data_IF_361924856549
#
_entry.id   IF_361924856549
#
_cell.length_a   1.000
_cell.length_b   1.000
_cell.length_c   1.000
_cell.angle_alpha   90.00
_cell.angle_beta   90.00
_cell.angle_gamma   90.00
#
_symmetry.space_group_name_H-M   'P 1'
#
loop_
_entity.id
_entity.type
_entity.pdbx_description
1 polymer ?
#
# COMPACT_ATOMS: atom_id res chain seq x y z
N UNK A 1 3.97 12.67 -18.90
CA UNK A 1 3.89 11.35 -18.42
C UNK A 1 4.68 11.98 -16.33
N UNK A 2 3.66 11.57 -15.60
CA UNK A 2 3.58 12.02 -14.17
C UNK A 2 3.87 10.93 -13.54
N UNK A 3 5.45 11.02 -13.74
CA UNK A 3 6.13 9.71 -12.76
C UNK A 3 5.66 9.73 -11.37
N UNK A 4 4.90 9.06 -10.47
CA UNK A 4 4.96 9.12 -9.24
C UNK A 4 6.05 8.61 -8.30
N UNK A 5 6.79 9.77 -8.65
CA UNK A 5 7.80 9.86 -7.74
C UNK A 5 7.43 9.93 -6.27
N UNK A 6 8.43 9.76 -5.55
CA UNK A 6 8.03 9.84 -3.82
C UNK A 6 8.29 11.45 -3.70
N UNK A 7 9.01 12.52 -4.44
CA UNK A 7 8.89 13.99 -4.68
C UNK A 7 7.61 14.51 -5.37
N UNK A 8 6.88 13.93 -5.98
CA UNK A 8 5.75 14.73 -6.52
C UNK A 8 4.52 13.85 -5.89
N UNK A 9 4.70 12.94 -4.89
CA UNK A 9 3.97 12.49 -3.97
C UNK A 9 3.90 13.27 -2.51
N UNK A 10 5.11 14.08 -2.39
CA UNK A 10 5.39 14.69 -1.39
C UNK A 10 4.46 16.29 -1.74
N UNK A 11 5.12 16.89 -2.68
CA UNK A 11 4.60 18.17 -3.05
C UNK A 11 3.13 17.93 -3.76
N UNK A 12 2.37 16.88 -4.10
CA UNK A 12 0.86 17.00 -3.99
C UNK A 12 0.24 16.83 -2.15
N UNK A 13 1.02 16.36 -1.58
CA UNK A 13 0.20 16.19 -0.32
C UNK A 13 0.66 17.76 0.70
N UNK A 14 1.40 18.30 0.10
CA UNK A 14 2.07 19.83 1.21
C UNK A 14 1.21 20.74 0.07
N UNK A 15 2.33 21.37 -1.18
CA UNK A 15 2.11 22.72 -2.03
C UNK A 15 0.58 22.20 -2.58
N UNK A 16 0.14 21.01 -2.97
CA UNK A 16 -0.47 20.85 -4.25
C UNK A 16 -1.74 20.90 -3.71
N UNK A 17 -1.90 20.34 -2.36
CA UNK A 17 -2.95 20.26 -1.61
C UNK A 17 -3.57 21.61 -0.69
N UNK A 18 -2.29 22.53 -0.63
CA UNK A 18 -2.20 23.78 -0.26
C UNK A 18 -2.15 23.79 1.48
N UNK A 19 -1.70 22.32 2.07
CA UNK A 19 -1.84 21.69 3.49
C UNK A 19 -0.66 22.68 4.14
N UNK A 20 -0.96 23.70 5.01
CA UNK A 20 0.12 25.17 5.60
C UNK A 20 0.97 24.18 6.54
N UNK A 21 0.90 23.01 7.13
CA UNK A 21 1.60 22.27 8.19
C UNK A 21 1.81 21.16 7.41
N UNK A 22 1.69 20.52 6.61
CA UNK A 22 2.63 20.00 5.71
C UNK A 22 3.71 20.39 4.62
N UNK A 23 3.07 21.73 4.10
CA UNK A 23 4.03 22.95 3.92
C UNK A 23 5.30 23.54 4.60
N UNK A 24 4.85 23.67 6.16
CA UNK A 24 5.41 23.87 7.08
C UNK A 24 7.02 23.15 7.30
N UNK A 25 6.39 21.46 7.60
CA UNK A 25 7.42 20.56 7.62
C UNK A 25 7.97 20.71 6.37
N UNK A 26 7.89 20.33 5.45
CA UNK A 26 8.31 19.94 3.77
C UNK A 26 9.30 21.11 3.71
N UNK A 27 9.11 22.86 4.10
CA UNK A 27 10.41 23.35 4.33
C UNK A 27 11.16 23.75 5.20
N UNK A 28 10.71 23.07 6.31
CA UNK A 28 11.89 22.82 7.53
C UNK A 28 12.75 21.41 7.35
N UNK A 29 12.21 20.11 6.83
CA UNK A 29 13.06 19.26 6.28
C UNK A 29 12.15 18.33 5.27
N UNK A 30 12.13 18.58 3.89
CA UNK A 30 11.65 17.68 3.14
C UNK A 30 11.83 15.98 2.95
N UNK A 31 13.45 16.01 3.59
CA UNK A 31 13.58 14.44 3.62
C UNK A 31 13.01 13.81 4.50
N UNK A 32 12.69 14.61 5.77
CA UNK A 32 12.20 13.98 7.06
C UNK A 32 10.72 14.06 6.75
N UNK A 33 9.91 14.87 6.06
CA UNK A 33 8.55 15.13 5.89
C UNK A 33 8.63 13.97 4.77
N UNK A 34 8.92 13.58 4.19
CA UNK A 34 8.76 12.48 3.07
C UNK A 34 9.10 11.30 3.84
N UNK A 35 10.36 11.08 4.49
CA UNK A 35 10.19 9.80 5.34
C UNK A 35 8.74 9.32 6.13
N UNK A 36 8.47 10.25 6.72
CA UNK A 36 7.54 10.56 7.79
C UNK A 36 5.65 10.07 7.12
N UNK A 37 5.94 10.98 5.70
CA UNK A 37 4.68 10.99 5.12
C UNK A 37 4.42 9.15 4.67
N UNK A 38 6.00 8.79 3.78
CA UNK A 38 6.01 7.63 3.45
C UNK A 38 5.61 6.66 4.70
N UNK A 39 6.17 6.50 5.71
CA UNK A 39 6.03 5.78 6.91
C UNK A 39 4.23 5.11 7.13
N UNK A 40 3.77 6.69 7.25
CA UNK A 40 2.23 6.68 7.58
C UNK A 40 1.36 6.12 6.40
N UNK A 41 1.78 6.06 5.46
CA UNK A 41 0.74 5.90 4.21
C UNK A 41 0.92 3.93 4.12
N UNK A 42 3.01 3.70 4.60
CA UNK A 42 2.80 1.73 4.51
C UNK A 42 2.26 1.62 5.61
N UNK A 43 2.01 1.96 7.16
CA UNK A 43 1.93 1.60 8.54
C UNK A 43 0.54 1.38 8.12
N UNK A 44 -0.13 2.36 7.15
CA UNK A 44 -1.89 1.95 7.10
C UNK A 44 -2.45 0.95 6.04
N UNK A 45 -1.60 0.97 4.91
CA UNK A 45 -1.81 -0.16 4.22
C UNK A 45 -1.31 -1.74 4.52
N UNK A 46 -0.62 -1.59 5.56
CA UNK A 46 0.48 -2.59 6.01
C UNK A 46 -0.91 -3.22 6.73
N UNK A 47 -1.62 -2.08 7.55
CA UNK A 47 -2.32 -3.36 8.36
C UNK A 47 -3.46 -3.36 8.09
N UNK A 48 -4.36 -2.46 6.73
CA UNK A 48 -5.56 -3.42 5.64
C UNK A 48 -5.12 -4.22 5.26
N UNK A 49 -3.75 -4.78 4.68
CA UNK A 49 -3.23 -6.10 4.10
C UNK A 49 -3.55 -6.82 5.17
N UNK A 50 -2.74 -7.03 6.91
CA UNK A 50 -2.67 -7.76 7.90
C UNK A 50 -4.31 -7.97 7.80
N UNK A 51 -4.94 -7.40 7.93
CA UNK A 51 -6.60 -7.36 8.70
C UNK A 51 -7.24 -7.93 7.13
N UNK A 52 -6.65 -7.49 6.36
CA UNK A 52 -7.50 -8.62 4.74
C UNK A 52 -7.28 -10.29 5.09
N UNK A 53 -5.73 -10.53 5.29
CA UNK A 53 -5.17 -12.35 5.23
C UNK A 53 -5.92 -12.67 6.41
N UNK A 54 -5.89 -11.96 7.94
CA UNK A 54 -6.32 -12.82 8.84
C UNK A 54 -8.18 -12.84 8.64
N UNK A 55 -8.83 -12.34 8.15
CA UNK A 55 -10.07 -12.70 7.32
C UNK A 55 -10.35 -13.35 6.30
N UNK A 56 -8.98 -13.18 5.81
CA UNK A 56 -9.42 -14.48 4.67
C UNK A 56 -9.16 -16.03 5.55
N UNK A 57 -8.45 -16.29 6.33
CA UNK A 57 -8.17 -17.01 7.54
C UNK A 57 -9.61 -17.66 7.71
N UNK A 58 -10.22 -16.10 8.44
CA UNK A 58 -11.63 -17.02 9.20
C UNK A 58 -12.46 -17.35 8.47
N UNK A 59 -12.49 -16.72 6.84
CA UNK A 59 -13.35 -17.52 6.00
C UNK A 59 -13.17 -18.52 5.55
N UNK A 60 -11.71 -19.00 5.39
CA UNK A 60 -11.29 -20.44 4.60
C UNK A 60 -11.56 -21.33 5.65
N UNK A 61 -11.77 -20.80 6.71
CA UNK A 61 -11.92 -21.69 8.30
C UNK A 61 -13.41 -21.94 8.35
N UNK A 62 -14.56 -21.07 8.23
CA UNK A 62 -15.90 -20.95 8.31
C UNK A 62 -16.43 -21.63 6.90
N UNK A 63 -16.02 -21.68 5.70
CA UNK A 63 -16.15 -22.20 4.77
C UNK A 63 -15.92 -23.73 4.67
N UNK A 64 -15.02 -23.98 5.09
CA UNK A 64 -14.47 -25.41 4.99
C UNK A 64 -14.83 -26.30 6.06
N UNK A 65 -15.74 -25.59 7.23
CA UNK A 65 -16.13 -26.49 8.44
C UNK A 65 -17.98 -26.65 7.68
N UNK A 66 -18.40 -25.96 7.46
CA UNK A 66 -19.42 -26.02 6.94
C UNK A 66 -20.27 -26.92 5.76
N UNK A 67 -18.48 -26.69 4.88
CA UNK A 67 -18.37 -27.64 4.15
C UNK A 67 -18.88 -29.08 4.21
N UNK A 68 -17.87 -29.37 5.20
CA UNK A 68 -17.50 -30.47 5.23
C UNK A 68 -18.44 -31.11 6.00
N UNK A 69 -19.91 -30.83 6.97
CA UNK A 69 -20.48 -30.74 7.68
C UNK A 69 -21.62 -31.36 6.86
N UNK A 70 -21.81 -30.11 5.77
CA UNK A 70 -22.88 -30.29 4.74
C UNK A 70 -22.51 -31.48 3.94
N UNK A 71 -21.71 -31.77 3.86
CA UNK A 71 -20.75 -33.00 2.72
C UNK A 71 -21.31 -34.40 3.86
N UNK A 72 -20.80 -33.84 5.14
CA UNK A 72 -20.83 -35.74 5.84
C UNK A 72 -22.72 -35.90 6.03
N UNK A 73 -23.54 -34.91 6.15
CA UNK A 73 -25.07 -34.97 6.14
C UNK A 73 -25.47 -35.13 4.96
N UNK A 74 -24.71 -35.02 3.95
CA UNK A 74 -25.45 -35.40 2.18
C UNK A 74 -25.05 -37.12 2.03
N UNK A 75 -23.80 -37.49 2.85
CA UNK A 75 -23.47 -38.52 2.30
C UNK A 75 -24.38 -39.22 3.62
N UNK A 76 -24.91 -39.24 4.88
CA UNK A 76 -25.14 -39.90 5.46
C UNK A 76 -26.49 -40.17 4.86
N UNK A 77 -27.31 -39.45 4.53
CA UNK A 77 -28.95 -39.12 4.14
C UNK A 77 -28.54 -40.57 3.19
N UNK A 78 -28.01 -40.61 2.59
CA UNK A 78 -27.86 -41.75 1.42
C UNK A 78 -28.10 -43.46 1.80
N UNK A 79 -27.81 -43.60 2.82
CA UNK A 79 -28.12 -45.03 3.58
C UNK A 79 -29.05 -45.16 4.38
N UNK A 80 -29.51 -46.66 5.16
CA UNK A 80 -30.35 -46.62 5.57
C UNK A 80 -29.75 -46.70 7.23
N UNK A 81 -30.33 -46.22 8.22
CA UNK A 81 -29.78 -46.50 9.86
C UNK A 81 -30.06 -48.03 10.23
N UNK A 82 -30.85 -48.59 9.44
CA UNK A 82 -30.81 -50.21 9.91
C UNK A 82 -30.06 -51.20 9.40
N UNK A 83 -29.69 -50.76 8.04
CA UNK A 83 -28.76 -51.78 6.81
C UNK A 83 -27.27 -51.66 7.43
N UNK A 84 -26.74 -52.99 7.50
CA UNK A 84 -25.06 -52.93 7.30
C UNK A 84 -24.51 -53.20 5.78
N UNK A 85 -23.60 -52.45 5.29
CA UNK A 85 -23.13 -52.63 4.53
C UNK A 85 -21.48 -53.04 4.84
N UNK A 86 -21.56 -54.65 3.86
CA UNK A 86 -20.52 -55.37 4.02
C UNK A 86 -19.35 -54.57 2.63
N UNK A 87 -17.93 -54.27 3.22
CA UNK A 87 -17.10 -53.90 2.19
C UNK A 87 -17.23 -52.65 1.51
N UNK A 88 -17.97 -51.41 2.27
CA UNK A 88 -18.21 -50.16 1.72
C UNK A 88 -16.49 -49.62 2.18
N UNK A 89 -15.45 -49.16 1.44
CA UNK A 89 -14.15 -48.48 1.92
C UNK A 89 -14.30 -47.05 1.99
N UNK A 90 -13.10 -46.73 3.18
CA UNK A 90 -13.79 -45.29 3.76
C UNK A 90 -13.50 -44.11 2.56
N UNK A 91 -12.17 -44.69 1.39
CA UNK A 91 -12.29 -44.37 0.31
C UNK A 91 -13.78 -43.15 -0.61
N UNK A 92 -14.23 -44.01 -0.59
CA UNK A 92 -15.41 -44.18 -1.29
C UNK A 92 -16.62 -42.59 -0.91
N UNK A 93 -16.34 -42.85 0.62
CA UNK A 93 -16.41 -41.38 1.35
C UNK A 93 -15.67 -40.14 1.08
N UNK A 94 -14.35 -40.22 1.18
CA UNK A 94 -13.54 -39.31 0.85
C UNK A 94 -13.42 -38.99 -0.97
N UNK A 95 -13.65 -40.24 -1.95
CA UNK A 95 -13.69 -39.53 -3.04
C UNK A 95 -15.37 -38.50 -3.35
N UNK A 96 -16.56 -39.03 -2.56
CA UNK A 96 -17.72 -38.07 -2.79
C UNK A 96 -17.44 -37.12 -2.10
N UNK A 97 -16.61 -36.42 -0.83
CA UNK A 97 -16.37 -35.33 -0.64
C UNK A 97 -15.15 -34.51 -1.16
N UNK A 98 -14.69 -35.32 -1.93
CA UNK A 98 -13.54 -34.46 -2.83
C UNK A 98 -14.18 -34.02 -4.83
N UNK A 99 -15.68 -34.71 -4.81
CA UNK A 99 -16.15 -35.01 -6.13
C UNK A 99 -15.66 -33.78 -7.06
N UNK A 100 -16.10 -32.98 -6.63
CA UNK A 100 -15.71 -31.25 -8.13
C UNK A 100 -14.45 -31.60 -8.80
N UNK A 101 -13.47 -31.79 -7.85
CA UNK A 101 -11.76 -31.98 -8.17
C UNK A 101 -11.78 -33.35 -9.75
N UNK A 102 -12.90 -34.71 -8.81
CA UNK A 102 -12.54 -35.79 -9.67
C UNK A 102 -13.60 -35.94 -10.34
N UNK A 103 -14.34 -35.34 -10.79
CA UNK A 103 -15.72 -35.50 -11.40
C UNK A 103 -15.77 -36.94 -12.23
N UNK A 104 -15.23 -37.23 -12.54
CA UNK A 104 -14.63 -38.47 -13.20
C UNK A 104 -14.91 -39.55 -12.65
N UNK A 105 -14.29 -39.72 -11.34
CA UNK A 105 -13.78 -40.75 -10.52
C UNK A 105 -15.09 -40.67 -9.74
N UNK A 106 -16.08 -39.46 -9.81
CA UNK A 106 -17.06 -39.58 -8.48
C UNK A 106 -18.28 -40.00 -9.54
N UNK A 107 -18.42 -40.41 -10.46
CA UNK A 107 -19.13 -40.83 -11.75
C UNK A 107 -19.20 -42.04 -11.57
N UNK A 108 -17.81 -42.68 -11.29
CA UNK A 108 -17.53 -43.98 -11.08
C UNK A 108 -17.96 -44.27 -9.95
N UNK A 109 -17.90 -43.96 -9.12
CA UNK A 109 -18.27 -44.00 -7.59
C UNK A 109 -19.62 -44.31 -7.58
N UNK A 110 -20.66 -43.09 -8.06
CA UNK A 110 -22.20 -42.97 -7.89
C UNK A 110 -22.43 -44.52 -8.67
N UNK A 111 -21.62 -44.99 -9.81
CA UNK A 111 -22.12 -46.26 -10.66
C UNK A 111 -22.14 -47.40 -9.74
N UNK A 112 -20.94 -47.13 -9.17
CA UNK A 112 -20.39 -48.37 -8.07
C UNK A 112 -21.82 -48.09 -7.11
N UNK A 113 -21.60 -47.08 -6.68
CA UNK A 113 -22.38 -47.55 -5.16
C UNK A 113 -23.99 -47.78 -5.48
N UNK A 114 -24.52 -47.51 -6.67
CA UNK A 114 -25.67 -48.01 -7.02
C UNK A 114 -25.91 -49.16 -7.58
N UNK A 115 -25.02 -49.72 -8.44
CA UNK A 115 -25.03 -51.52 -8.39
C UNK A 115 -24.41 -52.37 -7.54
N UNK A 116 -23.91 -52.13 -6.20
CA UNK A 116 -23.71 -52.65 -5.34
C UNK A 116 -24.16 -52.68 -4.14
N UNK A 117 -24.70 -51.37 -3.66
CA UNK A 117 -25.43 -51.15 -2.68
C UNK A 117 -26.97 -50.72 -3.01
N UNK A 118 -27.38 -50.48 -4.14
CA UNK A 118 -28.51 -49.86 -4.75
C UNK A 118 -28.57 -48.03 -3.76
N UNK A 119 -27.22 -47.78 -4.26
CA UNK A 119 -27.48 -46.35 -3.39
C UNK A 119 -27.84 -45.25 -4.26
N UNK A 120 -28.77 -44.21 -4.60
CA UNK A 120 -28.99 -43.33 -5.89
C UNK A 120 -27.88 -42.18 -5.26
N UNK A 121 -27.38 -41.97 -5.92
CA UNK A 121 -25.70 -40.24 -5.77
C UNK A 121 -26.53 -39.38 -6.80
N UNK A 122 -26.76 -38.29 -6.35
CA UNK A 122 -27.15 -36.64 -6.98
C UNK A 122 -26.03 -37.17 -8.47
N UNK A 123 -26.39 -37.26 -9.37
CA UNK A 123 -25.68 -36.61 -10.82
C UNK A 123 -24.40 -35.48 -11.11
N UNK A 124 -24.91 -34.55 -10.07
CA UNK A 124 -24.32 -33.30 -10.12
C UNK A 124 -23.31 -33.24 -8.60
N UNK A 125 -22.00 -33.21 -8.85
CA UNK A 125 -20.83 -33.14 -8.05
C UNK A 125 -21.74 -32.06 -6.87
N UNK A 126 -20.92 -32.50 -5.47
CA UNK A 126 -20.95 -31.42 -4.65
C UNK A 126 -20.20 -30.30 -4.96
N UNK A 127 -20.67 -29.02 -4.44
CA UNK A 127 -20.47 -27.57 -4.73
C UNK A 127 -19.44 -27.16 -3.96
N UNK A 128 -19.15 -27.99 -3.13
CA UNK A 128 -17.50 -27.86 -2.65
C UNK A 128 -16.60 -29.01 -2.80
N UNK A 129 -15.25 -28.73 -2.57
CA UNK A 129 -14.36 -29.73 -2.88
C UNK A 129 -13.28 -29.44 -1.36
N UNK A 130 -13.21 -30.98 -1.06
CA UNK A 130 -12.37 -31.27 0.07
C UNK A 130 -11.10 -31.76 -0.27
N UNK A 131 -10.71 -31.87 -1.83
CA UNK A 131 -9.60 -32.87 -1.87
C UNK A 131 -8.35 -32.46 -1.44
N UNK A 132 -7.84 -31.36 -1.13
CA UNK A 132 -6.93 -30.68 -0.82
C UNK A 132 -6.31 -31.56 0.76
N UNK A 133 -7.67 -31.60 1.59
CA UNK A 133 -7.47 -31.43 2.78
C UNK A 133 -7.77 -33.05 2.75
N UNK A 134 -8.26 -33.65 2.23
CA UNK A 134 -8.44 -34.93 2.69
C UNK A 134 -7.89 -35.84 1.97
N UNK A 135 -6.98 -35.58 1.21
CA UNK A 135 -6.23 -36.33 0.34
C UNK A 135 -5.03 -37.45 1.22
N UNK A 136 -4.19 -36.91 2.53
CA UNK A 136 -3.62 -37.16 3.25
C UNK A 136 -4.22 -38.67 4.07
N UNK A 137 -5.56 -38.34 4.33
CA UNK A 137 -6.68 -38.87 5.53
C UNK A 137 -6.85 -39.84 4.26
N UNK A 138 -6.93 -40.07 3.27
CA UNK A 138 -7.51 -40.84 2.04
C UNK A 138 -6.46 -41.99 1.87
N UNK A 139 -5.12 -41.36 1.77
CA UNK A 139 -3.87 -42.41 1.42
C UNK A 139 -3.61 -43.22 2.76
N UNK A 140 -3.92 -42.87 4.15
CA UNK A 140 -3.87 -43.28 5.58
C UNK A 140 -4.91 -44.93 5.47
N UNK A 141 -6.20 -43.73 5.15
CA UNK A 141 -7.44 -44.83 5.68
C UNK A 141 -8.03 -44.71 5.10
N UNK A 142 -7.95 -44.58 3.76
CA UNK A 142 -8.96 -45.27 2.68
C UNK A 142 -9.19 -46.62 2.64
N UNK A 143 -8.53 -47.54 3.00
CA UNK A 143 -8.98 -49.05 2.44
C UNK A 143 -9.64 -49.83 4.17
N UNK A 144 -9.89 -48.76 4.88
CA UNK A 144 -10.44 -49.21 6.11
C UNK A 144 -12.06 -49.04 5.97
N UNK A 145 -12.78 -50.20 6.27
CA UNK A 145 -14.54 -50.34 5.51
C UNK A 145 -15.37 -50.17 6.98
N UNK A 146 -16.28 -48.88 6.33
CA UNK A 146 -17.75 -48.72 7.01
C UNK A 146 -18.33 -49.87 7.14
N UNK A 147 -18.61 -50.19 8.35
CA UNK A 147 -19.67 -51.52 8.32
C UNK A 147 -21.38 -50.73 8.73
N UNK A 148 -21.22 -49.76 9.21
CA UNK A 148 -22.25 -48.78 9.53
C UNK A 148 -22.54 -47.22 9.28
N UNK A 149 -22.21 -47.02 7.87
CA UNK A 149 -21.86 -45.39 7.23
C UNK A 149 -23.11 -44.49 8.16
N UNK A 150 -24.19 -44.85 8.44
CA UNK A 150 -24.91 -44.12 9.88
C UNK A 150 -23.97 -43.13 10.94
N UNK A 151 -23.71 -44.86 11.46
CA UNK A 151 -23.53 -44.74 12.47
C UNK A 151 -21.86 -43.81 12.84
N UNK A 152 -21.08 -43.92 11.32
CA UNK A 152 -20.45 -43.88 11.54
C UNK A 152 -20.22 -41.95 10.78
N UNK A 153 -20.68 -41.45 10.55
CA UNK A 153 -21.56 -39.88 9.90
C UNK A 153 -21.44 -39.80 11.19
N UNK A 154 -22.18 -40.22 11.93
CA UNK A 154 -23.19 -39.30 13.54
C UNK A 154 -21.38 -39.18 14.54
N UNK A 155 -20.73 -40.22 13.74
CA UNK A 155 -19.34 -40.35 15.41
C UNK A 155 -18.49 -39.44 14.37
N UNK A 156 -18.37 -38.98 13.45
CA UNK A 156 -17.15 -38.21 12.82
C UNK A 156 -18.06 -37.31 13.26
N UNK A 157 -19.05 -36.96 12.62
CA UNK A 157 -19.55 -35.23 12.62
C UNK A 157 -19.78 -34.96 14.54
N UNK A 158 -19.99 -35.95 15.32
CA UNK A 158 -19.74 -35.27 16.51
C UNK A 158 -18.24 -34.78 16.69
N UNK A 159 -16.95 -35.58 16.68
CA UNK A 159 -15.98 -35.45 16.39
C UNK A 159 -15.38 -34.51 16.10
N UNK A 160 -16.03 -34.03 15.08
CA UNK A 160 -15.38 -32.74 14.55
C UNK A 160 -15.84 -32.01 14.57
N UNK A 161 -17.06 -31.80 15.14
CA UNK A 161 -18.17 -30.21 15.59
C UNK A 161 -17.05 -29.72 16.99
N UNK A 162 -16.88 -30.88 17.76
CA UNK A 162 -16.13 -30.91 19.26
C UNK A 162 -14.69 -30.36 18.48
N UNK A 163 -13.89 -31.03 17.59
CA UNK A 163 -12.39 -30.56 16.99
C UNK A 163 -12.41 -29.32 16.75
N UNK A 164 -13.04 -29.04 15.75
CA UNK A 164 -13.00 -27.82 15.10
C UNK A 164 -13.41 -26.93 15.99
N UNK A 165 -14.67 -26.77 16.80
CA UNK A 165 -14.65 -25.86 17.85
C UNK A 165 -13.44 -25.37 18.67
N UNK A 166 -12.56 -26.44 19.17
CA UNK A 166 -11.61 -26.46 19.89
C UNK A 166 -10.95 -25.96 19.15
N UNK A 167 -10.15 -25.92 17.62
CA UNK A 167 -9.79 -25.10 16.87
C UNK A 167 -9.90 -23.77 16.68
N UNK A 168 -11.42 -23.33 16.65
CA UNK A 168 -11.60 -22.08 16.30
C UNK A 168 -11.08 -20.88 17.81
N UNK A 169 -11.38 -21.95 18.59
CA UNK A 169 -11.38 -21.10 20.21
C UNK A 169 -9.63 -20.94 20.27
N UNK A 170 -8.90 -21.74 19.63
CA UNK A 170 -7.32 -21.49 19.71
C UNK A 170 -7.03 -20.70 19.13
N UNK A 171 -7.71 -20.45 17.87
CA UNK A 171 -7.33 -19.49 16.36
C UNK A 171 -7.92 -18.26 17.17
N UNK A 172 -9.33 -17.91 17.60
CA UNK A 172 -9.35 -16.78 17.91
C UNK A 172 -8.86 -16.02 19.33
N UNK A 173 -8.53 -16.73 20.15
CA UNK A 173 -8.03 -16.37 21.20
C UNK A 173 -6.72 -16.59 21.69
N UNK A 174 -5.93 -17.02 20.57
CA UNK A 174 -4.05 -16.95 20.65
C UNK A 174 -3.72 -16.71 19.19
N UNK A 175 -3.99 -17.83 17.85
CA UNK A 175 -3.15 -18.00 17.05
C UNK A 175 -3.22 -16.61 16.19
N UNK A 176 -4.76 -15.90 15.84
CA UNK A 176 -5.11 -15.15 15.20
C UNK A 176 -3.93 -13.92 15.55
N UNK A 177 -3.47 -13.58 17.02
CA UNK A 177 -2.88 -12.25 17.60
C UNK A 177 -1.55 -12.54 16.70
N UNK A 178 -1.49 -13.60 17.77
CA UNK A 178 0.35 -14.62 17.03
C UNK A 178 0.89 -14.00 15.67
N UNK A 179 -0.18 -14.61 14.67
CA UNK A 179 -0.31 -14.41 13.29
C UNK A 179 -0.24 -12.69 12.61
N UNK A 180 -0.92 -12.48 13.13
CA UNK A 180 -1.55 -10.44 13.18
C UNK A 180 0.09 -10.14 13.49
N UNK A 181 1.01 -10.36 14.64
CA UNK A 181 2.06 -9.87 14.85
C UNK A 181 3.19 -10.28 13.72
N UNK A 182 3.44 -11.78 13.32
CA UNK A 182 4.32 -12.68 12.74
C UNK A 182 4.42 -11.56 11.18
N UNK A 183 2.75 -11.35 10.73
CA UNK A 183 2.83 -10.39 9.61
C UNK A 183 3.41 -9.34 9.64
N UNK A 184 2.94 -8.11 10.50
CA UNK A 184 3.55 -7.01 11.33
C UNK A 184 4.85 -6.93 10.76
N UNK A 185 5.56 -7.98 11.64
CA UNK A 185 7.04 -7.73 11.53
C UNK A 185 7.87 -8.24 10.24
N UNK A 186 6.93 -9.32 9.88
CA UNK A 186 7.58 -10.02 8.17
C UNK A 186 7.73 -8.19 7.90
N UNK A 187 5.92 -7.52 7.69
CA UNK A 187 6.48 -6.33 6.79
C UNK A 187 7.30 -5.63 7.34
N UNK A 188 7.50 -5.02 8.29
CA UNK A 188 8.32 -4.10 8.52
C UNK A 188 9.47 -4.52 8.32
N UNK A 189 10.39 -5.85 8.31
CA UNK A 189 11.21 -6.24 8.11
C UNK A 189 11.54 -5.82 6.42
N UNK A 190 10.48 -6.17 5.67
CA UNK A 190 10.52 -6.18 4.24
C UNK A 190 10.97 -4.47 4.04
N UNK A 191 9.50 -3.63 4.09
CA UNK A 191 10.16 -2.14 4.41
C UNK A 191 11.32 -1.55 5.05
N UNK A 192 11.90 -2.19 6.17
CA UNK A 192 13.19 -1.58 6.18
C UNK A 192 13.95 -1.76 5.56
N UNK A 193 14.71 -3.00 4.54
CA UNK A 193 15.15 -3.14 3.29
C UNK A 193 14.56 -2.39 1.98
N UNK A 194 13.63 -2.56 2.38
CA UNK A 194 13.11 -1.30 0.41
C UNK A 194 13.09 -0.10 0.66
N UNK A 195 13.07 0.28 1.83
CA UNK A 195 12.93 1.79 1.74
C UNK A 195 13.94 2.51 1.99
N UNK A 196 15.39 2.30 2.65
CA UNK A 196 15.98 3.24 2.88
C UNK A 196 17.28 3.75 1.46
N UNK A 197 16.77 2.67 0.47
CA UNK A 197 17.43 2.97 -0.42
C UNK A 197 16.76 4.07 -1.62
N UNK A 198 15.53 3.35 -1.92
CA UNK A 198 14.69 4.28 -3.16
C UNK A 198 13.31 4.62 -2.69
N UNK A 199 13.06 5.34 -1.75
CA UNK A 199 11.72 5.42 -1.23
C UNK A 199 11.96 6.91 -1.54
N UNK A 200 13.05 7.78 -0.92
CA UNK A 200 13.29 8.89 -0.83
C UNK A 200 13.59 9.90 -2.29
N UNK A 201 14.48 8.29 -3.29
CA UNK A 201 15.28 9.23 -4.42
C UNK A 201 16.00 9.83 -3.85
N UNK A 202 16.76 11.11 -5.16
CA UNK A 202 17.59 12.13 -4.89
C UNK A 202 17.69 13.02 -3.67
N UNK A 203 19.08 13.14 -3.32
CA UNK A 203 18.95 14.25 -2.39
C UNK A 203 19.04 15.05 -2.40
N UNK A 204 19.48 15.64 -3.45
CA UNK A 204 20.08 16.80 -4.52
C UNK A 204 18.73 17.88 -4.29
N UNK A 205 18.96 18.94 -4.08
CA UNK A 205 17.89 20.28 -4.15
C UNK A 205 18.03 21.31 -5.04
N UNK A 206 17.14 21.90 -5.34
CA UNK A 206 17.55 23.37 -6.40
C UNK A 206 18.25 24.11 -5.92
N UNK A 207 19.45 24.67 -6.47
CA UNK A 207 19.82 25.67 -5.50
C UNK A 207 19.43 27.05 -5.45
N UNK A 208 18.50 26.90 -6.14
CA UNK A 208 17.35 28.98 -6.08
C UNK A 208 16.91 28.17 -4.68
N UNK A 209 15.59 27.18 -5.11
CA UNK A 209 14.43 27.38 -4.49
C UNK A 209 14.14 25.76 -3.81
N UNK A 210 14.91 25.20 -3.58
CA UNK A 210 15.24 24.05 -2.08
C UNK A 210 14.35 22.79 -2.75
N UNK A 211 13.73 23.47 -3.76
CA UNK A 211 12.79 22.21 -4.12
C UNK A 211 13.63 20.79 -4.41
N UNK A 212 13.06 19.26 -3.36
CA UNK A 212 14.05 18.45 -4.06
C UNK A 212 14.10 18.12 -5.56
N UNK A 213 14.73 17.23 -6.15
CA UNK A 213 14.97 16.29 -7.05
C UNK A 213 14.05 15.28 -7.39
N UNK A 214 13.38 14.95 -8.40
CA UNK A 214 12.28 13.96 -8.72
C UNK A 214 13.21 12.52 -8.59
N UNK A 215 14.50 12.76 -9.40
CA UNK A 215 14.77 11.35 -10.38
C UNK A 215 14.98 10.39 -8.52
N UNK A 216 15.34 8.98 -9.06
CA UNK A 216 15.84 7.84 -8.43
C UNK A 216 17.08 7.77 -7.60
N UNK A 217 17.35 7.54 -6.42
CA UNK A 217 18.99 7.82 -6.19
C UNK A 217 19.89 6.55 -6.41
N UNK A 218 19.93 6.98 -7.86
CA UNK A 218 20.48 5.66 -8.72
C UNK A 218 22.29 6.63 -9.45
N UNK A 219 22.70 7.25 -8.84
CA UNK A 219 23.82 8.01 -9.04
C UNK A 219 23.52 8.68 -10.40
N UNK A 220 22.67 9.60 -10.75
CA UNK A 220 22.21 10.07 -12.02
C UNK A 220 23.06 11.28 -11.72
N UNK A 221 24.16 11.88 -12.48
CA UNK A 221 24.61 13.47 -12.57
C UNK A 221 24.20 14.00 -12.81
N UNK A 222 22.70 14.38 -13.69
CA UNK A 222 21.95 15.72 -13.98
C UNK A 222 20.95 15.57 -12.87
N UNK A 223 20.39 16.36 -11.91
CA UNK A 223 19.06 16.60 -11.38
C UNK A 223 17.89 17.40 -12.41
N UNK A 224 16.81 16.99 -11.61
CA UNK A 224 16.05 17.40 -12.34
C UNK A 224 14.47 17.77 -11.38
N UNK A 225 13.50 18.87 -11.38
CA UNK A 225 12.48 18.93 -10.91
C UNK A 225 11.65 19.32 -12.21
N UNK A 226 10.17 19.33 -11.82
CA UNK A 226 9.39 20.15 -12.56
C UNK A 226 8.47 20.73 -11.77
N UNK A 227 8.50 20.82 -10.43
CA UNK A 227 8.00 21.92 -9.31
C UNK A 227 8.82 22.56 -8.42
N UNK A 228 8.97 24.01 -9.35
CA UNK A 228 9.64 24.91 -8.79
C UNK A 228 9.24 25.62 -7.88
N UNK A 229 9.87 26.15 -6.83
CA UNK A 229 8.97 27.36 -5.49
C UNK A 229 9.72 28.35 -5.37
N UNK A 230 8.78 29.33 -4.83
CA UNK A 230 9.89 30.65 -4.62
C UNK A 230 10.97 30.83 -3.82
N UNK A 231 12.41 31.22 -4.34
CA UNK A 231 13.43 31.09 -3.54
C UNK A 231 13.59 31.87 -2.19
N UNK A 232 12.40 32.84 -1.89
CA UNK A 232 12.24 33.03 -0.97
C UNK A 232 11.79 32.02 0.69
N UNK A 233 11.10 30.96 0.38
CA UNK A 233 10.98 30.10 0.90
C UNK A 233 11.90 29.14 1.79
N UNK A 234 13.27 29.60 0.94
CA UNK A 234 14.76 29.32 1.65
C UNK A 234 15.26 30.42 2.10
N UNK A 235 14.94 31.76 2.14
CA UNK A 235 15.36 32.61 2.45
C UNK A 235 16.39 33.24 1.70
N UNK A 236 16.55 33.00 0.48
CA UNK A 236 16.87 33.77 -0.82
C UNK A 236 16.29 35.29 -1.01
N UNK A 237 16.66 36.63 -0.42
CA UNK A 237 16.55 37.96 -0.55
C UNK A 237 17.51 38.21 -1.23
N UNK A 238 17.52 39.86 -1.58
CA UNK A 238 17.93 40.47 -2.39
C UNK A 238 18.67 41.10 -0.99
N UNK A 239 20.67 41.17 -1.54
CA UNK A 239 21.31 41.44 -0.31
C UNK A 239 21.36 43.35 0.51
N UNK A 240 21.05 44.28 -0.85
CA UNK A 240 20.97 45.50 -0.16
C UNK A 240 19.86 45.92 0.55
N UNK A 241 18.24 45.24 -0.43
CA UNK A 241 16.87 45.36 0.55
C UNK A 241 16.25 44.84 1.26
N UNK A 242 17.27 43.56 1.79
CA UNK A 242 16.58 42.27 2.09
C UNK A 242 15.11 41.88 1.61
N UNK A 243 14.71 42.00 0.96
CA UNK A 243 13.56 41.65 0.33
C UNK A 243 13.49 40.42 -0.65
N UNK A 244 12.80 39.43 -0.03
CA UNK A 244 11.98 38.40 -0.39
C UNK A 244 12.27 38.35 -1.76
N UNK A 245 12.59 37.21 -2.52
CA UNK A 245 12.71 36.69 -4.38
C UNK A 245 11.22 36.18 -4.47
N UNK A 246 10.26 36.96 -4.56
CA UNK A 246 8.81 36.42 -4.86
C UNK A 246 8.38 36.06 -6.52
N UNK A 247 9.54 35.70 -6.74
CA UNK A 247 9.75 34.67 -8.37
C UNK A 247 10.05 33.50 -8.32
N UNK A 248 8.70 32.59 -8.84
CA UNK A 248 9.38 31.23 -9.35
C UNK A 248 10.50 30.63 -10.31
N UNK A 249 11.48 30.08 -9.97
CA UNK A 249 12.66 30.27 -9.81
C UNK A 249 13.52 30.04 -11.59
N UNK A 250 12.02 29.16 -12.54
CA UNK A 250 12.25 28.93 -13.80
C UNK A 250 11.40 30.20 -14.70
N UNK A 251 11.09 31.43 -13.68
CA UNK A 251 10.33 32.47 -14.51
C UNK A 251 11.24 32.90 -15.45
N UNK A 252 10.94 33.83 -16.47
CA UNK A 252 11.82 34.47 -17.39
C UNK A 252 12.53 35.21 -16.36
N UNK A 253 11.79 36.21 -15.51
CA UNK A 253 12.07 37.29 -14.61
C UNK A 253 13.74 36.46 -14.17
N UNK A 254 13.89 35.51 -13.10
CA UNK A 254 14.44 34.24 -12.72
C UNK A 254 15.76 34.65 -13.70
N UNK A 255 15.71 34.15 -14.86
CA UNK A 255 17.14 33.92 -16.30
C UNK A 255 17.17 35.23 -16.95
N UNK A 256 16.71 36.10 -16.06
CA UNK A 256 17.13 37.61 -16.68
C UNK A 256 17.66 38.43 -15.62
N UNK A 257 17.50 37.77 -14.39
CA UNK A 257 18.63 38.44 -13.29
C UNK A 257 19.69 38.08 -12.89
N UNK A 258 20.46 38.55 -12.21
CA UNK A 258 21.53 38.27 -11.35
C UNK A 258 22.04 37.46 -9.79
N UNK A 259 22.39 36.85 -10.32
CA UNK A 259 22.39 35.54 -8.97
C UNK A 259 23.85 35.55 -8.32
N UNK A 260 23.86 35.73 -7.05
CA UNK A 260 25.21 36.02 -6.21
C UNK A 260 24.95 34.06 -5.47
N UNK A 261 26.53 33.54 -5.09
CA UNK A 261 26.80 32.95 -3.94
C UNK A 261 27.21 33.50 -2.67
N UNK A 262 26.92 33.13 -1.42
CA UNK A 262 26.83 33.81 -0.43
C UNK A 262 28.01 34.98 -0.12
N UNK A 263 29.01 35.05 -0.48
CA UNK A 263 30.31 36.24 -0.27
C UNK A 263 30.77 36.72 -1.56
N UNK A 264 30.10 36.55 -2.96
CA UNK A 264 30.65 36.85 -3.62
C UNK A 264 30.48 38.33 -4.20
N UNK A 265 31.64 38.89 -4.30
CA UNK A 265 31.02 40.42 -4.97
C UNK A 265 30.12 40.76 -6.41
N UNK A 266 30.02 39.67 -6.78
CA UNK A 266 30.37 39.54 -8.58
C UNK A 266 29.06 39.40 -8.75
N UNK A 267 27.54 39.82 -9.28
CA UNK A 267 26.80 38.89 -9.52
C UNK A 267 26.51 38.39 -10.87
N UNK A 268 26.30 37.09 -11.02
CA UNK A 268 26.67 36.47 -12.50
C UNK A 268 24.47 36.22 -12.97
N UNK A 269 25.04 36.34 -14.51
CA UNK A 269 23.52 35.81 -15.00
C UNK A 269 23.31 34.59 -14.30
N UNK A 270 21.88 33.69 -14.37
CA UNK A 270 21.60 32.49 -14.36
C UNK A 270 22.47 31.20 -14.67
N UNK A 271 22.69 31.39 -15.58
CA UNK A 271 23.16 30.15 -16.76
C UNK A 271 24.83 30.14 -16.15
N UNK A 272 25.40 31.31 -16.29
CA UNK A 272 26.69 31.29 -15.61
C UNK A 272 26.84 31.04 -13.98
N UNK A 273 25.78 31.54 -13.35
CA UNK A 273 25.66 31.50 -11.94
C UNK A 273 25.95 29.61 -11.09
N UNK A 274 24.80 29.00 -12.26
CA UNK A 274 24.87 27.41 -12.09
C UNK A 274 25.91 26.57 -13.21
N UNK A 275 26.86 27.05 -14.02
CA UNK A 275 27.41 26.60 -14.87
C UNK A 275 28.89 26.78 -13.39
N UNK A 276 29.08 27.29 -12.86
CA UNK A 276 29.99 27.61 -11.81
C UNK A 276 30.04 26.86 -10.70
N UNK A 277 28.86 27.17 -9.76
CA UNK A 277 28.47 26.66 -8.70
C UNK A 277 27.96 25.17 -8.50
N UNK A 278 27.21 25.20 -9.66
CA UNK A 278 26.53 23.84 -9.29
C UNK A 278 25.91 23.39 -10.83
N UNK A 279 27.34 22.52 -11.53
CA UNK A 279 26.69 22.39 -13.21
C UNK A 279 25.80 21.07 -13.42
N UNK A 280 25.93 20.28 -11.85
CA UNK A 280 24.47 18.97 -12.14
C UNK A 280 23.22 19.21 -12.21
N UNK A 281 22.90 21.01 -12.72
CA UNK A 281 21.67 21.51 -12.78
C UNK A 281 21.51 22.02 -13.79
N UNK A 282 22.20 21.71 -14.97
CA UNK A 282 22.04 22.38 -16.32
C UNK A 282 21.92 21.55 -17.46
N UNK A 283 20.89 21.10 -17.95
CA UNK A 283 20.08 23.02 -18.23
C UNK A 283 19.42 22.77 -17.55
N UNK A 284 19.11 24.25 -16.93
CA UNK A 284 18.42 24.37 -16.11
C UNK A 284 16.73 25.25 -16.80
N UNK A 285 15.79 24.32 -16.16
CA UNK A 285 14.30 24.67 -16.94
C UNK A 285 14.05 26.34 -17.45
N UNK A 286 13.68 26.88 -18.19
CA UNK A 286 12.75 27.74 -18.58
C UNK A 286 11.54 27.51 -18.53
N UNK A 287 10.58 27.60 -18.03
CA UNK A 287 9.35 27.61 -17.93
C UNK A 287 8.73 28.56 -17.22
N UNK A 288 7.53 29.65 -17.74
CA UNK A 288 6.53 30.30 -17.66
C UNK A 288 5.45 29.10 -17.05
N UNK A 289 5.97 28.99 -15.19
CA UNK A 289 4.96 28.07 -14.62
C UNK A 289 3.85 28.58 -14.99
N UNK A 290 2.52 27.60 -15.12
CA UNK A 290 1.26 27.59 -15.44
C UNK A 290 0.85 29.03 -14.23
N UNK A 291 -0.63 29.57 -14.88
CA UNK A 291 -0.83 30.51 -13.56
C UNK A 291 -1.37 30.73 -12.57
N UNK A 292 -1.58 29.10 -12.71
CA UNK A 292 -2.09 28.47 -11.17
C UNK A 292 -1.20 28.10 -10.37
N UNK A 293 -0.42 27.63 -10.62
CA UNK A 293 1.46 27.30 -9.90
C UNK A 293 1.64 28.43 -9.05
N UNK A 294 1.68 29.36 -10.07
CA UNK A 294 2.37 30.70 -9.96
C UNK A 294 1.76 31.88 -8.39
N UNK A 295 -0.14 31.39 -8.84
CA UNK A 295 -1.15 31.91 -7.59
C UNK A 295 -1.11 30.96 -6.53
N UNK A 296 -0.56 29.61 -6.66
CA UNK A 296 -0.74 28.40 -5.29
C UNK A 296 0.50 29.10 -4.61
N UNK A 297 1.82 29.27 -5.11
CA UNK A 297 3.04 29.96 -5.02
C UNK A 297 3.07 31.34 -3.98
N UNK A 298 1.78 31.92 -4.59
CA UNK A 298 1.86 33.58 -3.91
C UNK A 298 1.26 33.42 -2.92
N UNK A 299 -0.17 32.38 -2.87
CA UNK A 299 -1.43 32.26 -1.69
C UNK A 299 -0.61 31.44 -0.61
N UNK A 300 0.76 30.45 -0.83
CA UNK A 300 1.39 30.09 -0.05
C UNK A 300 2.34 31.03 1.07
N UNK A 301 2.76 31.84 0.45
CA UNK A 301 3.70 32.97 0.66
C UNK A 301 3.01 33.98 1.56
N UNK A 302 1.82 34.17 0.95
CA UNK A 302 1.13 35.37 1.84
C UNK A 302 0.48 34.87 2.83
N UNK A 303 0.37 33.76 3.53
CA UNK A 303 0.11 32.99 4.59
C UNK A 303 1.21 32.72 5.22
N UNK A 304 2.56 32.38 5.10
CA UNK A 304 3.79 32.09 5.78
C UNK A 304 4.99 33.01 5.80
N UNK A 305 4.47 34.88 5.23
CA UNK A 305 5.23 35.80 5.24
C UNK A 305 5.79 36.16 6.19
N UNK A 306 5.15 36.14 7.47
CA UNK A 306 5.74 36.54 8.18
C UNK A 306 6.26 35.82 9.52
N UNK A 307 6.33 34.75 9.33
CA UNK A 307 7.30 33.01 10.40
C UNK A 307 8.35 33.18 8.91
N UNK A 308 8.12 33.49 7.66
CA UNK A 308 9.46 32.98 7.26
C UNK A 308 10.69 34.24 6.86
N UNK A 309 9.98 35.81 6.97
CA UNK A 309 10.03 36.74 6.91
C UNK A 309 11.69 36.82 8.62
N UNK A 310 10.83 36.35 9.55
CA UNK A 310 11.56 36.38 10.59
C UNK A 310 12.34 35.43 10.63
N UNK A 311 12.44 34.15 10.36
CA UNK A 311 13.28 33.19 10.33
C UNK A 311 14.61 33.18 9.39
N UNK A 312 14.29 34.03 8.49
CA UNK A 312 15.64 34.01 7.37
C UNK A 312 15.79 35.86 7.26
N UNK A 313 15.23 36.43 8.29
CA UNK A 313 15.96 38.06 8.43
C UNK A 313 15.45 38.50 7.16
N UNK A 314 14.41 38.71 6.72
CA UNK A 314 13.72 39.23 5.35
C UNK A 314 12.70 40.32 5.68
N UNK A 315 12.78 41.23 4.84
CA UNK A 315 12.17 42.85 4.85
C UNK A 315 10.53 42.34 3.86
N UNK A 316 9.68 42.13 4.74
CA UNK A 316 8.42 41.58 3.80
C UNK A 316 8.04 43.51 2.86
N UNK A 317 8.14 42.98 1.60
CA UNK A 317 7.85 44.00 0.65
C UNK A 317 6.89 43.22 -0.68
N UNK A 318 5.73 42.70 0.13
CA UNK A 318 5.00 41.65 -0.65
C UNK A 318 3.53 42.96 -1.07
N UNK A 319 3.42 42.80 -2.53
CA UNK A 319 2.54 43.57 -2.77
C UNK A 319 0.93 42.96 -2.06
N UNK A 320 0.88 44.63 -1.01
CA UNK A 320 -0.80 44.51 -0.65
C UNK A 320 -2.09 44.13 -0.94
N UNK A 321 -1.78 43.69 -2.62
CA UNK A 321 -3.29 43.47 -3.11
C UNK A 321 -3.12 41.89 -3.20
N UNK A 322 -1.65 41.30 -2.72
CA UNK A 322 -1.89 39.76 -3.21
C UNK A 322 -2.65 39.08 -1.25
N UNK A 323 -3.18 40.26 -1.17
CA UNK A 323 -3.97 39.72 0.04
C UNK A 323 -5.94 39.40 -0.40
N UNK A 324 -5.92 40.39 -1.25
CA UNK A 324 -7.18 40.65 -1.91
C UNK A 324 -7.24 39.20 -2.97
N UNK A 325 -6.38 38.96 -3.57
CA UNK A 325 -5.78 38.10 -5.02
C UNK A 325 -5.86 36.63 -4.28
N UNK A 326 -4.82 36.92 -3.78
CA UNK A 326 -5.04 35.27 -3.15
C UNK A 326 -5.07 34.48 -2.20
N UNK A 327 -4.76 35.56 -1.08
CA UNK A 327 -5.78 35.49 -0.05
C UNK A 327 -6.82 34.16 0.69
N UNK A 328 -7.32 33.96 0.04
CA UNK A 328 -8.97 33.06 -0.14
C UNK A 328 -8.50 32.08 -0.83
N UNK A 329 -7.56 31.81 -1.26
CA UNK A 329 -7.35 30.14 -1.22
C UNK A 329 -6.90 29.44 -0.63
N UNK A 330 -6.38 29.71 0.30
CA UNK A 330 -6.18 28.56 1.69
C UNK A 330 -6.94 29.43 2.69
N UNK A 331 -8.02 28.37 3.40
CA UNK A 331 -8.93 29.06 4.36
C UNK A 331 -7.75 28.90 5.53
N UNK A 332 -8.80 29.66 6.53
CA UNK A 332 -8.05 29.84 7.49
C UNK A 332 -7.41 28.59 8.37
#
# INVERSE_FOLDING_TARGET
>A
MDTHTATNHAYSQSFGALNINAIREYLKDPTEYMSSLFNTDYNTYSEILVESILREIDEYYINTKDSLLKGISEWNELFDPKQSYDQLPLSNFFLYLSGKSISYEYNSLRIFMERKYNINMKESVPEYDLSDILKDSNSLYGSFIIEKPVDFCNLICKSLIESLTNMQTTWINTERFITKERLRAHLVTKNILMSYFNQLGCSARCPLCSSKCELPDDGHTQHQVSKHLLPAFTGFRDINTEYPTLIVCTEDEAHNRKWGYQKDSNYLPLTKFLSKYYPSWIPFPRSEPSDQHVAKMRAIWWRLKGELCERYNMIDNTDPSWGSRYGSLIPE
#
